data_IF_276585525599
#
_entry.id   IF_276585525599
#
_cell.length_a   1.000
_cell.length_b   1.000
_cell.length_c   1.000
_cell.angle_alpha   90.00
_cell.angle_beta   90.00
_cell.angle_gamma   90.00
#
_symmetry.space_group_name_H-M   'P 1'
#
loop_
_entity.id
_entity.type
_entity.pdbx_description
1 polymer ?
#
# COMPACT_ATOMS: atom_id res chain seq x y z
N UNK A 1 0.13 -12.00 11.35
CA UNK A 1 -0.40 -10.11 11.38
C UNK A 1 -0.51 -9.85 9.98
N UNK A 2 0.20 -11.01 8.84
CA UNK A 2 0.28 -10.40 7.59
C UNK A 2 -1.11 -10.60 6.72
N UNK A 3 -1.90 -11.92 6.74
CA UNK A 3 -2.89 -12.54 6.39
C UNK A 3 -4.14 -11.51 5.87
N UNK A 4 -4.45 -10.64 7.42
CA UNK A 4 -5.71 -9.85 7.54
C UNK A 4 -5.53 -8.55 6.37
N UNK A 5 -4.08 -8.16 6.31
CA UNK A 5 -4.21 -6.41 5.68
C UNK A 5 -3.84 -7.08 4.08
N UNK A 6 -3.75 -8.36 3.72
CA UNK A 6 -3.56 -8.34 2.19
C UNK A 6 -5.09 -8.92 1.67
N UNK A 7 -6.00 -9.00 2.43
CA UNK A 7 -7.49 -8.94 2.42
C UNK A 7 -8.19 -7.97 2.48
N UNK A 8 -7.89 -7.06 3.18
CA UNK A 8 -8.40 -5.78 3.45
C UNK A 8 -8.29 -4.84 2.17
N UNK A 9 -6.60 -5.11 1.32
CA UNK A 9 -6.25 -3.96 0.67
C UNK A 9 -6.82 -4.96 -0.65
N UNK A 10 -7.49 -6.25 -0.80
CA UNK A 10 -8.31 -6.75 -1.75
C UNK A 10 -9.49 -6.13 -2.01
N UNK A 11 -10.11 -6.25 -0.79
CA UNK A 11 -11.17 -5.51 -0.63
C UNK A 11 -11.38 -3.73 -1.00
N UNK A 12 -10.40 -3.11 -0.79
CA UNK A 12 -10.24 -1.55 -1.38
C UNK A 12 -10.74 -1.56 -2.77
N UNK A 13 -10.05 -2.10 -3.34
CA UNK A 13 -10.46 -1.93 -4.21
C UNK A 13 -12.04 -1.90 -5.09
N UNK A 14 -12.69 -2.82 -4.57
CA UNK A 14 -14.08 -2.95 -4.82
C UNK A 14 -15.13 -1.82 -3.55
N UNK A 15 -14.19 -1.27 -2.53
CA UNK A 15 -15.24 -0.35 -1.41
C UNK A 15 -14.44 1.08 -1.16
N UNK A 16 -15.03 2.00 -2.26
CA UNK A 16 -13.90 3.33 -1.91
C UNK A 16 -14.02 4.18 -0.51
N UNK A 17 -15.06 3.48 0.31
CA UNK A 17 -15.06 3.85 1.73
C UNK A 17 -14.20 2.70 2.58
N UNK A 18 -13.67 1.98 2.18
CA UNK A 18 -12.64 1.31 2.44
C UNK A 18 -10.97 1.57 1.95
N UNK A 19 -11.05 2.13 0.97
CA UNK A 19 -10.09 2.93 0.33
C UNK A 19 -9.85 4.44 1.29
N UNK A 20 -10.57 5.34 1.86
CA UNK A 20 -10.68 6.57 2.45
C UNK A 20 -10.14 6.02 3.65
N UNK A 21 -10.84 4.95 4.39
CA UNK A 21 -10.07 4.78 5.43
C UNK A 21 -9.09 4.52 5.42
N UNK A 22 -8.24 3.44 4.75
CA UNK A 22 -6.83 3.10 4.45
C UNK A 22 -6.24 4.32 4.16
N UNK A 23 -6.43 5.52 3.85
CA UNK A 23 -5.59 6.16 3.24
C UNK A 23 -6.13 6.96 4.49
N UNK A 24 -6.64 7.61 5.60
CA UNK A 24 -6.61 8.61 6.92
C UNK A 24 -5.83 7.74 7.85
N UNK A 25 -5.51 6.48 7.77
CA UNK A 25 -4.54 5.85 8.71
C UNK A 25 -3.63 6.74 8.99
N UNK A 26 -2.99 7.45 9.83
CA UNK A 26 -1.37 7.79 9.74
C UNK A 26 -0.20 6.79 10.07
N UNK A 27 -0.81 5.12 10.33
CA UNK A 27 0.53 4.52 10.26
C UNK A 27 0.81 3.99 8.78
N UNK A 28 1.94 3.36 8.44
CA UNK A 28 2.66 3.16 7.27
C UNK A 28 1.49 1.57 6.81
N UNK A 29 0.74 1.40 6.26
CA UNK A 29 0.32 0.26 5.60
C UNK A 29 0.45 0.14 4.08
N UNK A 30 1.40 -1.30 4.05
CA UNK A 30 1.36 -1.52 2.29
C UNK A 30 1.83 -3.50 2.18
N UNK A 31 1.84 -3.50 1.65
CA UNK A 31 2.38 -5.19 1.03
C UNK A 31 3.03 -5.28 0.05
N UNK A 32 3.56 -7.18 0.01
CA UNK A 32 3.97 -6.94 -1.59
C UNK A 32 3.36 -8.33 -1.75
N UNK A 33 3.16 -7.95 -3.40
CA UNK A 33 2.17 -9.06 -4.19
C UNK A 33 2.67 -10.56 -4.53
N UNK A 34 4.27 -10.40 -4.72
CA UNK A 34 5.56 -11.23 -4.52
C UNK A 34 6.34 -10.94 -3.88
N UNK A 35 8.25 -11.78 -3.63
CA UNK A 35 8.72 -11.41 -3.11
C UNK A 35 9.13 -9.99 -3.42
N UNK A 36 9.46 -9.30 -4.14
CA UNK A 36 9.96 -8.07 -5.07
C UNK A 36 8.99 -7.23 -5.00
N UNK A 37 7.66 -7.31 -5.50
CA UNK A 37 6.64 -6.28 -6.24
C UNK A 37 5.81 -5.59 -5.05
N UNK A 38 5.74 -4.72 -4.95
CA UNK A 38 4.33 -3.41 -4.40
C UNK A 38 3.19 -4.27 -4.68
N UNK A 39 2.24 -4.37 -3.92
CA UNK A 39 0.98 -4.53 -3.97
C UNK A 39 0.47 -3.00 -3.78
N UNK A 40 -0.82 -2.89 -2.37
CA UNK A 40 -1.14 -1.48 -2.84
C UNK A 40 -0.57 -1.10 -1.26
N UNK A 41 -0.37 0.25 -1.48
CA UNK A 41 0.01 1.12 -0.09
C UNK A 41 -1.47 2.28 0.05
N UNK A 42 -1.12 2.87 1.22
CA UNK A 42 -1.61 3.57 1.78
C UNK A 42 -1.45 4.78 1.73
N UNK A 43 -1.61 6.17 1.56
CA UNK A 43 -1.28 7.65 1.87
C UNK A 43 0.04 7.73 2.83
N UNK A 44 -0.05 7.15 3.84
CA UNK A 44 0.92 7.40 5.34
C UNK A 44 2.06 6.46 4.59
N UNK A 45 2.34 5.52 3.80
CA UNK A 45 3.36 5.08 3.34
C UNK A 45 3.96 5.83 2.10
N UNK A 46 3.06 6.71 1.67
CA UNK A 46 3.61 7.39 0.18
C UNK A 46 4.50 8.52 0.64
N UNK A 47 3.32 8.87 1.48
CA UNK A 47 4.22 10.25 2.43
C UNK A 47 5.32 10.09 3.42
N UNK A 48 5.65 9.01 3.58
CA UNK A 48 6.76 8.36 4.15
C UNK A 48 8.26 8.23 3.10
N UNK A 49 7.96 8.10 1.74
CA UNK A 49 9.00 8.00 0.98
C UNK A 49 8.78 8.90 0.06
N UNK A 50 8.12 10.33 0.58
CA UNK A 50 8.05 11.40 -0.53
C UNK A 50 7.25 11.66 -1.86
N UNK A 51 6.85 10.41 -2.31
CA UNK A 51 6.12 10.07 -3.52
C UNK A 51 4.45 9.83 -3.24
N UNK A 52 4.00 9.65 -4.37
CA UNK A 52 2.77 9.50 -5.02
C UNK A 52 2.13 8.18 -4.88
N UNK A 53 0.91 7.57 -4.83
CA UNK A 53 0.22 5.77 -4.43
C UNK A 53 1.05 5.76 -5.81
N UNK A 54 0.22 5.79 -6.60
CA UNK A 54 0.93 5.50 -8.36
C UNK A 54 2.44 5.96 -8.55
N UNK A 55 3.24 6.11 -7.99
CA UNK A 55 4.54 5.58 -8.00
C UNK A 55 5.04 4.63 -7.17
N UNK A 56 4.21 3.47 -6.67
CA UNK A 56 4.79 3.02 -5.89
C UNK A 56 4.06 1.99 -6.35
N UNK A 57 2.96 1.72 -6.52
CA UNK A 57 1.88 0.72 -6.71
C UNK A 57 2.59 0.07 -7.92
N UNK A 58 2.52 -1.88 -7.82
CA UNK A 58 3.47 -2.37 -9.00
C UNK A 58 4.58 -2.23 -9.39
N UNK A 59 5.38 -1.59 -8.49
CA UNK A 59 6.73 -1.24 -8.78
C UNK A 59 7.83 -2.01 -7.78
N UNK A 60 8.90 -3.02 -8.33
CA UNK A 60 9.89 -3.51 -7.34
C UNK A 60 10.15 -2.75 -6.40
N UNK A 61 10.42 -3.12 -5.19
CA UNK A 61 10.94 -2.87 -3.71
C UNK A 61 12.40 -2.39 -3.76
N UNK A 62 12.95 -2.80 -4.37
CA UNK A 62 14.60 -2.10 -4.61
C UNK A 62 14.79 -0.79 -5.41
N UNK A 63 13.34 -0.37 -6.09
CA UNK A 63 13.52 1.45 -6.49
C UNK A 63 13.07 2.03 -5.61
N UNK A 64 13.19 1.62 -3.90
CA UNK A 64 12.77 2.21 -3.30
C UNK A 64 13.69 2.31 -1.65
N UNK A 65 14.88 1.27 -1.63
CA UNK A 65 15.85 1.15 -0.78
C UNK A 65 16.55 1.35 -1.31
N UNK A 66 17.62 2.16 -0.82
CA UNK A 66 19.60 2.20 -0.55
C UNK A 66 20.13 1.21 -0.59
#
# INVERSE_FOLDING_TARGET
MTIMMTEVFQQSHNSPELNFLLNSIKTQVWYLKDPETYGKVNQAHADFLGLKIEEIEDKNISNFLD
#
